data_IF_979980153643
#
_entry.id   IF_979980153643
#
_cell.length_a   1.000
_cell.length_b   1.000
_cell.length_c   1.000
_cell.angle_alpha   90.00
_cell.angle_beta   90.00
_cell.angle_gamma   90.00
#
_symmetry.space_group_name_H-M   'P 1'
#
loop_
_entity.id
_entity.type
_entity.pdbx_description
1 polymer ?
#
# COMPACT_ATOMS: atom_id res chain seq x y z
N UNK A 1 -18.59 10.41 -20.46
CA UNK A 1 -19.20 12.09 -19.78
C UNK A 1 -19.41 11.27 -18.20
N UNK A 2 -19.24 12.01 -17.15
CA UNK A 2 -19.23 11.62 -16.17
C UNK A 2 -20.59 10.35 -15.12
N UNK A 3 -21.90 10.99 -16.14
CA UNK A 3 -22.96 10.33 -15.43
C UNK A 3 -24.20 9.89 -16.86
N UNK A 4 -24.80 8.60 -16.70
CA UNK A 4 -25.48 8.60 -18.04
C UNK A 4 -27.07 9.68 -18.08
N UNK A 5 -27.03 9.73 -19.39
CA UNK A 5 -28.29 10.79 -19.81
C UNK A 5 -29.42 9.59 -19.44
N UNK A 6 -29.70 8.37 -19.34
CA UNK A 6 -30.47 7.64 -18.96
C UNK A 6 -30.83 6.76 -17.32
N UNK A 7 -30.16 8.11 -16.11
CA UNK A 7 -30.05 7.48 -14.80
C UNK A 7 -31.72 7.43 -14.85
N UNK A 8 -32.22 6.48 -13.49
CA UNK A 8 -33.51 5.86 -13.27
C UNK A 8 -34.66 5.32 -14.59
N UNK A 9 -33.98 5.76 -15.64
CA UNK A 9 -34.65 4.61 -16.97
C UNK A 9 -34.52 3.22 -16.82
N UNK A 10 -35.75 2.75 -17.02
CA UNK A 10 -35.60 1.19 -16.98
C UNK A 10 -35.03 0.66 -18.69
N UNK A 11 -34.15 0.27 -19.30
CA UNK A 11 -33.75 -0.17 -20.37
C UNK A 11 -33.31 -1.69 -20.29
N UNK A 12 -33.55 -1.91 -21.67
CA UNK A 12 -33.56 -3.20 -22.27
C UNK A 12 -32.38 -3.32 -23.12
N UNK A 13 -31.23 -3.95 -22.58
CA UNK A 13 -29.44 -3.91 -23.50
C UNK A 13 -29.40 -5.45 -23.88
N UNK A 14 -28.83 -5.78 -24.95
CA UNK A 14 -28.12 -7.17 -25.25
C UNK A 14 -26.48 -7.07 -25.44
N UNK A 15 -25.59 -8.03 -25.09
CA UNK A 15 -24.80 -7.92 -25.45
C UNK A 15 -24.06 -9.13 -24.73
N UNK A 16 -22.60 -9.03 -24.69
CA UNK A 16 -21.92 -10.67 -24.64
C UNK A 16 -21.18 -10.25 -23.03
N UNK A 17 -21.29 -11.18 -22.47
CA UNK A 17 -20.78 -11.74 -21.22
C UNK A 17 -19.44 -11.94 -21.08
N UNK A 18 -18.62 -10.84 -20.40
CA UNK A 18 -16.99 -10.74 -21.20
C UNK A 18 -16.20 -11.07 -19.34
N UNK A 19 -16.83 -10.97 -18.46
CA UNK A 19 -16.29 -11.31 -17.01
C UNK A 19 -17.08 -11.63 -16.38
N UNK A 20 -17.12 -12.54 -15.27
CA UNK A 20 -18.24 -12.67 -14.49
C UNK A 20 -17.72 -12.56 -12.84
N UNK A 21 -18.29 -11.67 -12.34
CA UNK A 21 -17.87 -11.20 -11.14
C UNK A 21 -19.36 -11.59 -10.16
N UNK A 22 -19.77 -12.57 -9.93
CA UNK A 22 -20.65 -13.23 -9.29
C UNK A 22 -20.14 -14.15 -8.38
N UNK A 23 -18.97 -14.35 -8.74
CA UNK A 23 -18.31 -15.38 -7.76
C UNK A 23 -17.97 -15.00 -6.38
N UNK A 24 -18.17 -15.79 -4.97
CA UNK A 24 -18.00 -15.44 -3.69
C UNK A 24 -17.19 -14.48 -3.34
N UNK A 25 -17.87 -13.70 -2.68
CA UNK A 25 -17.26 -12.04 -2.60
C UNK A 25 -16.74 -11.10 -3.59
N UNK A 26 -17.14 -11.57 -4.48
CA UNK A 26 -16.83 -10.68 -5.76
C UNK A 26 -17.84 -10.12 -5.92
N UNK A 27 -18.25 -8.98 -6.82
CA UNK A 27 -18.76 -7.52 -7.16
C UNK A 27 -20.55 -8.10 -7.11
N UNK A 28 -21.14 -9.46 -7.24
CA UNK A 28 -22.56 -9.44 -7.24
C UNK A 28 -22.59 -8.76 -8.61
N UNK A 29 -22.59 -9.09 -9.52
CA UNK A 29 -22.99 -8.91 -11.41
C UNK A 29 -21.80 -9.52 -12.09
N UNK A 30 -22.10 -8.87 -13.01
CA UNK A 30 -20.83 -9.61 -14.41
C UNK A 30 -21.05 -8.19 -15.42
N UNK A 31 -20.17 -8.48 -15.81
CA UNK A 31 -19.74 -7.16 -17.21
C UNK A 31 -20.32 -7.62 -18.55
N UNK A 32 -20.82 -6.85 -19.16
CA UNK A 32 -21.35 -6.88 -20.71
C UNK A 32 -20.69 -6.17 -21.54
N UNK A 33 -20.61 -6.14 -22.86
CA UNK A 33 -20.10 -5.56 -24.05
C UNK A 33 -20.64 -6.12 -25.30
N UNK A 34 -20.77 -5.21 -25.98
CA UNK A 34 -21.67 -4.89 -27.30
C UNK A 34 -20.48 -5.74 -28.18
N UNK A 35 -21.12 -6.69 -28.99
CA UNK A 35 -20.71 -7.24 -30.15
C UNK A 35 -19.96 -6.48 -30.93
N UNK A 36 -18.51 -6.67 -31.63
CA UNK A 36 -17.60 -6.05 -32.44
C UNK A 36 -18.99 -5.67 -33.77
N UNK A 37 -19.40 -5.85 -34.22
CA UNK A 37 -20.45 -5.39 -35.40
C UNK A 37 -21.65 -4.88 -35.20
N UNK A 38 -21.99 -4.47 -33.92
CA UNK A 38 -23.06 -3.89 -33.34
C UNK A 38 -22.90 -2.21 -31.91
N UNK A 39 -21.64 -2.50 -32.44
CA UNK A 39 -21.06 -1.24 -31.53
C UNK A 39 -21.76 -0.06 -32.53
N UNK A 40 -21.93 1.65 -31.88
CA UNK A 40 -22.08 2.79 -32.32
C UNK A 40 -21.13 3.55 -32.93
N UNK A 41 -19.56 2.66 -32.97
CA UNK A 41 -18.57 3.28 -33.62
C UNK A 41 -18.06 4.65 -33.40
N UNK A 42 -18.98 5.43 -32.07
CA UNK A 42 -18.54 6.76 -31.39
C UNK A 42 -17.63 6.59 -30.11
N UNK A 43 -16.51 7.04 -30.32
CA UNK A 43 -15.09 6.69 -29.49
C UNK A 43 -15.06 7.55 -28.61
N UNK A 44 -16.49 8.71 -28.44
CA UNK A 44 -16.79 9.45 -26.97
C UNK A 44 -17.60 8.37 -26.02
N UNK A 45 -18.24 7.00 -26.73
CA UNK A 45 -18.55 6.18 -25.41
C UNK A 45 -18.32 4.71 -25.80
N UNK A 46 -18.84 4.32 -23.96
CA UNK A 46 -18.31 2.63 -24.12
C UNK A 46 -19.67 1.89 -24.37
N UNK A 47 -19.01 0.54 -24.84
CA UNK A 47 -19.80 0.08 -25.76
C UNK A 47 -19.92 -1.65 -24.18
N UNK A 48 -19.54 -1.27 -23.22
CA UNK A 48 -19.87 -1.82 -22.29
C UNK A 48 -20.51 -1.62 -20.82
N UNK A 49 -21.26 -2.10 -19.93
CA UNK A 49 -21.79 -1.99 -18.69
C UNK A 49 -21.78 -2.80 -17.95
N UNK A 50 -21.83 -2.51 -16.55
CA UNK A 50 -21.41 -3.35 -15.39
C UNK A 50 -23.39 -3.54 -15.36
N UNK A 51 -23.84 -4.99 -14.88
CA UNK A 51 -25.40 -5.51 -14.68
C UNK A 51 -24.52 -6.12 -12.87
N UNK A 52 -25.37 -5.48 -12.27
CA UNK A 52 -25.83 -5.14 -10.97
C UNK A 52 -27.23 -6.40 -10.78
N UNK A 53 -26.42 -7.75 -10.17
CA UNK A 53 -27.23 -9.21 -10.00
C UNK A 53 -26.59 -10.46 -9.12
N UNK A 54 -27.82 -10.61 -8.53
CA UNK A 54 -27.11 -12.23 -8.10
C UNK A 54 -27.82 -13.20 -8.76
N UNK A 55 -28.94 -13.01 -9.47
CA UNK A 55 -29.32 -13.59 -10.29
C UNK A 55 -28.63 -15.08 -11.16
N UNK A 56 -28.42 -16.16 -11.16
CA UNK A 56 -28.30 -17.15 -11.72
C UNK A 56 -28.38 -16.63 -13.43
N UNK A 57 -27.75 -17.46 -14.50
CA UNK A 57 -27.79 -16.96 -15.87
C UNK A 57 -26.46 -16.49 -16.49
N UNK A 58 -26.39 -16.90 -18.27
CA UNK A 58 -25.26 -16.52 -18.39
C UNK A 58 -23.92 -16.86 -18.50
N UNK A 59 -22.98 -16.98 -19.45
CA UNK A 59 -21.67 -17.31 -19.08
C UNK A 59 -20.68 -17.07 -19.83
N UNK A 60 -19.35 -16.48 -19.53
CA UNK A 60 -18.77 -15.92 -20.06
C UNK A 60 -18.58 -16.12 -21.83
N UNK A 61 -18.76 -15.49 -22.74
CA UNK A 61 -18.75 -15.90 -24.28
C UNK A 61 -20.24 -15.89 -24.65
N UNK A 62 -21.42 -15.77 -23.91
CA UNK A 62 -22.62 -16.15 -23.94
C UNK A 62 -23.23 -14.20 -24.35
N UNK A 63 -24.09 -14.71 -25.29
CA UNK A 63 -24.94 -13.33 -25.57
C UNK A 63 -25.97 -13.39 -24.62
N UNK A 64 -26.18 -11.98 -23.55
CA UNK A 64 -27.18 -12.13 -22.82
C UNK A 64 -28.08 -10.78 -23.00
N UNK A 65 -29.62 -10.77 -22.84
CA UNK A 65 -30.36 -9.59 -23.40
C UNK A 65 -31.19 -9.69 -21.49
N UNK A 66 -30.55 -8.21 -21.17
CA UNK A 66 -30.44 -7.52 -19.48
C UNK A 66 -31.57 -6.35 -19.69
N UNK A 67 -32.83 -6.73 -18.82
CA UNK A 67 -33.63 -5.48 -18.82
C UNK A 67 -33.90 -4.80 -17.18
N UNK A 68 -32.93 -3.70 -17.21
CA UNK A 68 -33.00 -3.46 -15.91
C UNK A 68 -32.95 -1.73 -15.67
N UNK A 69 -32.86 -0.83 -14.41
CA UNK A 69 -32.67 0.30 -14.40
C UNK A 69 -31.75 1.16 -14.56
N UNK A 70 -30.89 1.93 -14.98
CA UNK A 70 -29.62 2.90 -15.15
C UNK A 70 -29.42 3.31 -13.94
N UNK A 71 -28.44 3.56 -13.45
CA UNK A 71 -27.85 3.85 -11.90
C UNK A 71 -26.48 3.99 -11.84
N UNK A 72 -25.84 5.54 -11.51
CA UNK A 72 -24.85 5.18 -10.90
C UNK A 72 -24.58 5.04 -9.73
N UNK A 73 -23.41 4.25 -9.25
CA UNK A 73 -22.74 3.50 -7.88
C UNK A 73 -21.23 4.19 -8.16
N UNK A 74 -20.96 4.32 -7.01
CA UNK A 74 -19.50 4.93 -6.97
C UNK A 74 -18.96 5.43 -7.97
N UNK A 75 -19.60 6.17 -8.84
CA UNK A 75 -18.72 6.32 -10.41
C UNK A 75 -19.19 5.55 -11.31
N UNK A 76 -19.90 4.10 -11.19
CA UNK A 76 -19.81 3.62 -12.14
C UNK A 76 -21.07 3.43 -12.92
N UNK A 77 -21.37 3.44 -13.95
CA UNK A 77 -21.88 3.14 -15.04
C UNK A 77 -23.12 1.63 -14.44
N UNK A 78 -23.84 1.51 -14.21
CA UNK A 78 -24.44 -0.23 -13.55
C UNK A 78 -26.16 0.08 -14.60
N UNK A 79 -26.69 -1.21 -14.29
CA UNK A 79 -28.14 -1.38 -14.52
C UNK A 79 -28.12 -2.26 -12.97
N UNK A 80 -29.39 -1.65 -12.31
CA UNK A 80 -29.69 -1.98 -10.75
C UNK A 80 -31.32 -1.60 -10.55
N UNK A 81 -31.95 -2.36 -10.00
CA UNK A 81 -32.37 -3.63 -10.31
C UNK A 81 -32.37 -4.25 -11.34
N UNK A 82 -31.88 -5.50 -11.51
CA UNK A 82 -32.33 -6.22 -12.82
C UNK A 82 -34.02 -6.94 -12.80
N UNK A 83 -34.37 -6.27 -13.78
CA UNK A 83 -36.40 -7.10 -13.76
C UNK A 83 -35.75 -8.40 -14.70
N UNK A 84 -35.22 -8.48 -15.60
CA UNK A 84 -35.18 -9.67 -16.73
C UNK A 84 -33.98 -10.17 -17.10
N UNK A 85 -33.13 -11.61 -17.15
CA UNK A 85 -32.05 -11.57 -17.62
C UNK A 85 -32.71 -13.33 -18.73
N UNK A 86 -32.33 -12.93 -19.79
CA UNK A 86 -32.32 -14.32 -20.71
C UNK A 86 -30.76 -14.36 -21.43
N UNK A 87 -30.57 -15.87 -21.07
CA UNK A 87 -29.37 -16.09 -22.53
C UNK A 87 -29.89 -16.70 -23.71
N UNK A 88 -29.42 -15.58 -24.89
CA UNK A 88 -29.62 -15.59 -26.14
C UNK A 88 -28.52 -16.43 -26.84
N UNK A 89 -27.51 -17.09 -26.22
CA UNK A 89 -26.79 -18.39 -27.19
C UNK A 89 -25.28 -17.86 -26.55
N UNK A 90 -24.28 -18.60 -27.49
CA UNK A 90 -23.13 -18.56 -27.20
C UNK A 90 -22.79 -17.06 -28.73
N UNK A 91 -21.71 -16.66 -28.33
CA UNK A 91 -20.81 -15.77 -28.96
C UNK A 91 -19.59 -15.41 -28.89
N UNK A 92 -19.05 -14.94 -30.14
CA UNK A 92 -17.60 -14.53 -30.25
C UNK A 92 -17.48 -13.47 -28.90
N UNK A 93 -16.24 -13.73 -28.42
CA UNK A 93 -16.17 -12.44 -27.26
C UNK A 93 -15.30 -11.33 -28.06
N UNK A 94 -16.12 -9.92 -27.85
CA UNK A 94 -15.92 -8.93 -28.77
C UNK A 94 -13.86 -8.25 -28.57
N UNK A 95 -13.34 -8.06 -29.75
CA UNK A 95 -11.94 -8.02 -29.34
C UNK A 95 -11.51 -7.36 -27.84
N UNK A 96 -9.86 -7.66 -27.79
CA UNK A 96 -9.26 -6.40 -26.94
C UNK A 96 -9.16 -5.62 -27.30
N UNK A 97 -9.13 -4.35 -26.80
CA UNK A 97 -8.90 -2.69 -26.86
C UNK A 97 -7.48 -2.84 -26.58
N UNK A 98 -6.24 -2.26 -27.31
CA UNK A 98 -5.78 -2.10 -26.58
C UNK A 98 -5.56 -1.36 -26.17
N UNK A 99 -4.47 -0.90 -24.99
CA UNK A 99 -4.61 0.42 -23.57
C UNK A 99 -2.83 0.79 -23.43
N UNK A 100 -2.91 2.33 -23.43
CA UNK A 100 -1.41 2.50 -23.13
C UNK A 100 -1.20 3.55 -22.07
N UNK A 101 -0.28 3.60 -21.44
CA UNK A 101 0.29 4.68 -20.64
C UNK A 101 1.12 5.41 -21.06
N UNK A 102 1.85 6.62 -20.42
CA UNK A 102 0.24 7.49 -20.05
C UNK A 102 -1.07 7.70 -20.68
N UNK A 103 -1.84 7.67 -20.00
CA UNK A 103 -3.22 8.41 -20.55
C UNK A 103 -2.83 9.98 -20.65
N UNK A 104 -3.55 10.16 -21.85
CA UNK A 104 -3.97 11.65 -22.45
C UNK A 104 -5.11 11.91 -21.96
N UNK A 105 -6.30 11.26 -21.60
CA UNK A 105 -7.13 12.03 -20.91
C UNK A 105 -7.59 11.11 -20.05
N UNK A 106 -8.62 10.48 -19.07
CA UNK A 106 -9.60 9.58 -18.29
C UNK A 106 -10.15 8.88 -19.30
N UNK A 107 -9.53 6.90 -19.07
CA UNK A 107 -10.38 6.42 -20.57
C UNK A 107 -11.74 6.14 -19.86
N UNK A 108 -12.74 6.96 -20.01
CA UNK A 108 -14.09 7.00 -19.58
C UNK A 108 -14.68 6.29 -20.74
N UNK A 109 -14.18 6.46 -22.10
CA UNK A 109 -15.04 5.77 -23.13
C UNK A 109 -14.53 4.24 -23.06
N UNK A 110 -13.74 3.42 -22.62
CA UNK A 110 -13.58 2.42 -22.25
C UNK A 110 -13.87 1.70 -20.84
N UNK A 111 -14.69 2.27 -20.30
CA UNK A 111 -15.31 1.60 -19.15
C UNK A 111 -15.79 0.51 -19.24
N UNK A 112 -15.92 -0.08 -18.33
CA UNK A 112 -16.42 -1.98 -18.80
C UNK A 112 -15.63 -2.56 -19.91
N UNK A 113 -14.89 -1.83 -20.58
CA UNK A 113 -15.07 -2.92 -21.92
C UNK A 113 -13.72 -4.19 -21.61
N UNK A 114 -13.88 -4.83 -22.30
CA UNK A 114 -12.31 -5.79 -22.67
C UNK A 114 -11.08 -4.82 -22.86
N UNK A 115 -9.96 -4.92 -22.21
CA UNK A 115 -8.96 -4.39 -22.39
C UNK A 115 -7.16 -5.03 -22.72
N UNK A 116 -6.35 -4.72 -23.17
CA UNK A 116 -5.41 -5.37 -22.88
C UNK A 116 -3.93 -3.93 -22.80
N UNK A 117 -2.80 -3.86 -22.08
CA UNK A 117 -1.88 -3.54 -22.04
C UNK A 117 -0.66 -4.65 -22.56
N UNK A 118 0.04 -3.85 -23.69
CA UNK A 118 0.68 -4.94 -24.67
C UNK A 118 2.38 -4.27 -23.90
N UNK A 119 2.21 -3.21 -23.75
CA UNK A 119 3.59 -2.71 -22.46
C UNK A 119 3.48 -3.03 -21.55
N UNK A 120 4.76 -3.71 -21.03
CA UNK A 120 5.09 -4.06 -19.51
C UNK A 120 4.57 -3.18 -18.77
N UNK A 121 4.09 -3.36 -17.63
CA UNK A 121 3.48 -2.59 -16.26
C UNK A 121 4.57 -2.61 -15.19
N UNK A 122 4.80 -1.74 -14.24
CA UNK A 122 5.93 -2.07 -13.27
C UNK A 122 5.00 -2.16 -12.48
N UNK A 123 5.19 -3.18 -10.91
CA UNK A 123 4.24 -2.76 -9.80
C UNK A 123 5.10 -2.04 -9.19
N UNK A 124 4.78 -0.41 -8.90
CA UNK A 124 5.17 0.55 -8.03
C UNK A 124 4.71 0.84 -6.36
N UNK A 125 3.33 -0.15 -6.19
CA UNK A 125 3.18 -0.59 -4.99
C UNK A 125 2.47 -1.62 -4.31
N UNK A 126 2.35 -1.93 -3.66
CA UNK A 126 1.53 -3.21 -3.02
C UNK A 126 0.93 -2.83 -0.81
N UNK A 127 0.87 -1.64 -1.42
CA UNK A 127 0.36 -1.30 0.16
C UNK A 127 -1.16 -1.76 0.35
N UNK A 128 -1.65 -1.67 -0.58
CA UNK A 128 -3.09 -2.40 -0.86
C UNK A 128 -3.46 -4.00 -0.57
N UNK A 129 -2.71 -4.22 -1.11
CA UNK A 129 -2.95 -5.76 -1.67
C UNK A 129 -3.23 -6.45 -0.45
N UNK A 130 -2.62 -6.65 0.67
CA UNK A 130 -3.27 -7.77 1.55
C UNK A 130 -4.73 -6.89 2.46
N UNK A 131 -5.06 -6.11 2.28
CA UNK A 131 -6.51 -5.16 2.52
C UNK A 131 -7.09 -5.39 1.51
N UNK A 132 -7.18 -4.98 0.56
CA UNK A 132 -7.55 -4.84 -0.72
C UNK A 132 -7.84 -5.42 -1.70
N UNK A 133 -6.86 -6.32 -2.23
CA UNK A 133 -6.33 -7.48 -3.12
C UNK A 133 -5.94 -6.42 -4.54
N UNK A 134 -5.26 -5.26 -4.04
CA UNK A 134 -4.76 -4.08 -5.13
C UNK A 134 -3.61 -3.98 -5.27
N UNK A 135 -2.87 -4.30 -6.81
CA UNK A 135 -1.55 -3.35 -6.72
C UNK A 135 -1.52 -1.95 -8.06
N UNK A 136 -0.72 -1.14 -7.44
CA UNK A 136 -0.68 0.14 -8.10
C UNK A 136 0.33 -0.62 -9.27
N UNK A 137 0.26 -0.18 -10.24
CA UNK A 137 0.74 -0.85 -11.55
C UNK A 137 1.19 0.89 -12.88
N UNK A 138 2.86 1.12 -12.98
CA UNK A 138 2.75 2.31 -13.84
C UNK A 138 3.69 1.63 -15.15
N UNK A 139 3.53 2.80 -16.16
CA UNK A 139 4.60 2.12 -17.05
C UNK A 139 5.78 2.38 -17.18
N UNK A 140 6.64 2.63 -15.60
CA UNK A 140 8.01 2.93 -15.31
C UNK A 140 7.82 3.14 -13.91
N UNK A 141 9.09 2.85 -13.11
CA UNK A 141 9.39 3.13 -11.99
C UNK A 141 9.13 4.88 -12.00
N UNK A 142 8.62 4.79 -10.61
CA UNK A 142 7.90 6.57 -10.27
C UNK A 142 8.77 6.76 -9.53
N UNK A 143 8.91 7.88 -8.53
CA UNK A 143 9.88 8.30 -7.27
C UNK A 143 8.56 9.39 -7.07
N UNK A 144 8.49 9.45 -5.62
CA UNK A 144 7.36 10.69 -4.83
C UNK A 144 8.34 12.03 -5.64
N UNK A 145 7.40 13.07 -5.73
CA UNK A 145 7.85 14.20 -6.59
C UNK A 145 8.86 15.13 -5.36
N UNK A 146 8.54 15.10 -3.91
CA UNK A 146 8.75 15.63 -3.26
C UNK A 146 10.10 15.28 -2.95
N UNK A 147 10.38 13.90 -2.96
CA UNK A 147 12.04 13.38 -2.85
C UNK A 147 13.38 13.87 -3.56
N UNK A 148 12.53 14.40 -4.95
CA UNK A 148 13.97 15.26 -6.01
C UNK A 148 13.54 16.12 -6.34
N UNK A 149 12.59 16.82 -5.82
CA UNK A 149 11.98 18.49 -6.23
C UNK A 149 11.79 19.12 -5.23
N UNK A 150 12.17 20.45 -4.82
CA UNK A 150 11.02 21.15 -3.73
C UNK A 150 9.97 21.57 -4.04
N UNK A 151 8.80 21.22 -2.50
CA UNK A 151 7.97 21.50 -2.86
C UNK A 151 7.40 22.85 -3.72
N UNK A 152 6.48 22.14 -4.20
CA UNK A 152 5.55 23.60 -5.52
C UNK A 152 5.44 23.28 -6.53
N UNK A 153 5.25 24.30 -7.40
CA UNK A 153 4.30 23.65 -8.92
C UNK A 153 4.99 22.46 -9.70
N UNK A 154 6.23 22.71 -9.69
CA UNK A 154 7.61 21.35 -10.19
C UNK A 154 7.01 20.14 -9.74
N UNK A 155 7.00 20.26 -8.65
CA UNK A 155 6.80 18.74 -7.90
C UNK A 155 5.09 18.51 -7.95
N UNK A 156 4.52 19.46 -7.90
CA UNK A 156 2.63 19.14 -8.43
C UNK A 156 2.75 18.41 -9.98
N UNK A 157 3.19 18.97 -11.00
CA UNK A 157 3.10 18.46 -12.48
C UNK A 157 3.94 17.57 -12.28
N UNK A 158 5.13 16.92 -12.08
CA UNK A 158 5.79 15.30 -11.70
C UNK A 158 5.02 13.99 -10.89
N UNK A 159 3.74 15.25 -9.68
CA UNK A 159 2.77 13.92 -9.32
C UNK A 159 1.98 13.80 -10.50
N UNK A 160 1.43 14.72 -11.11
CA UNK A 160 0.36 14.62 -12.18
C UNK A 160 0.57 13.67 -13.18
N UNK A 161 1.88 14.02 -13.81
CA UNK A 161 2.82 12.43 -14.75
C UNK A 161 2.51 11.67 -14.25
N UNK A 162 3.25 11.29 -12.84
CA UNK A 162 3.24 10.27 -12.51
C UNK A 162 1.83 9.38 -12.04
N UNK A 163 0.68 10.10 -12.19
CA UNK A 163 -0.54 9.63 -12.04
C UNK A 163 -1.21 9.09 -13.35
N UNK A 164 -0.83 10.15 -14.26
CA UNK A 164 -1.18 9.62 -15.35
C UNK A 164 -1.08 8.35 -16.04
N UNK A 165 0.35 7.88 -15.74
CA UNK A 165 1.17 6.92 -15.86
C UNK A 165 0.51 5.78 -14.71
N UNK A 166 -0.69 5.61 -14.44
CA UNK A 166 -0.99 4.75 -12.99
C UNK A 166 -2.06 3.69 -13.86
N UNK A 167 -2.12 2.76 -13.44
CA UNK A 167 -3.64 2.00 -13.49
C UNK A 167 -3.28 0.71 -12.16
N UNK A 168 -4.78 0.76 -11.26
CA UNK A 168 -4.83 -0.60 -10.67
C UNK A 168 -5.39 -1.80 -10.97
N UNK A 169 -4.42 -3.00 -10.67
CA UNK A 169 -4.92 -4.15 -10.66
C UNK A 169 -5.36 -4.66 -9.44
N UNK A 170 -6.61 -5.58 -9.24
CA UNK A 170 -7.81 -5.75 -8.55
C UNK A 170 -7.73 -7.13 -8.63
N UNK A 171 -8.24 -7.91 -7.48
CA UNK A 171 -8.50 -8.96 -8.03
C UNK A 171 -10.29 -9.48 -7.98
N UNK A 172 -10.91 -8.22 -7.94
CA UNK A 172 -12.44 -8.99 -8.39
C UNK A 172 -13.03 -9.47 -7.25
N UNK A 173 -12.27 -8.74 -5.84
CA UNK A 173 -12.95 -9.20 -4.59
C UNK A 173 -13.84 -7.70 -4.06
N UNK A 174 -15.01 -7.41 -4.11
CA UNK A 174 -16.03 -7.09 -3.10
C UNK A 174 -15.42 -6.53 -1.23
N UNK A 175 -14.77 -7.15 -0.74
CA UNK A 175 -14.30 -7.59 0.16
C UNK A 175 -12.88 -7.26 0.96
N UNK A 176 -12.67 -6.50 2.18
CA UNK A 176 -11.59 -6.19 2.76
C UNK A 176 -10.94 -8.02 2.80
N UNK A 177 -9.73 -7.52 2.83
CA UNK A 177 -8.67 -8.38 3.98
C UNK A 177 -9.05 -9.65 3.32
N UNK A 178 -9.23 -10.40 1.93
CA UNK A 178 -9.12 -11.55 0.93
C UNK A 178 -8.35 -12.51 1.80
N UNK A 179 -8.74 -13.84 1.97
CA UNK A 179 -7.93 -14.89 2.29
C UNK A 179 -8.08 -16.39 1.31
N UNK A 180 -7.09 -16.44 0.78
CA UNK A 180 -5.97 -16.14 0.56
C UNK A 180 -5.61 -14.86 0.01
N UNK A 181 -4.31 -13.82 0.71
CA UNK A 181 -4.14 -12.54 -0.54
C UNK A 181 -3.79 -12.64 -1.53
N UNK A 182 -4.07 -12.11 -2.63
CA UNK A 182 -3.92 -12.18 -4.16
C UNK A 182 -2.23 -12.08 -4.10
N UNK A 183 -1.89 -13.04 -5.38
CA UNK A 183 -0.93 -13.05 -5.76
C UNK A 183 0.34 -12.88 -4.76
N UNK A 184 0.19 -13.46 -3.63
CA UNK A 184 1.08 -13.50 -2.45
C UNK A 184 1.24 -14.97 -1.91
N UNK A 185 2.73 -15.97 -1.83
CA UNK A 185 2.52 -16.68 -1.17
C UNK A 185 4.04 -16.66 -0.70
N UNK A 186 4.38 -17.94 -0.14
CA UNK A 186 6.00 -18.36 0.59
C UNK A 186 7.06 -17.99 -0.49
N UNK A 187 6.52 -18.68 -1.62
CA UNK A 187 7.57 -18.66 -3.07
C UNK A 187 7.69 -17.77 -3.96
N UNK A 188 6.04 -17.09 -4.73
CA UNK A 188 6.32 -16.40 -4.92
C UNK A 188 5.29 -14.97 -4.30
N UNK A 189 6.48 -14.35 -4.48
CA UNK A 189 6.00 -13.08 -3.97
C UNK A 189 6.46 -11.59 -4.89
N UNK A 190 4.92 -11.18 -5.26
CA UNK A 190 5.26 -9.68 -5.84
C UNK A 190 5.49 -8.50 -5.26
N UNK A 191 7.02 -7.64 -5.16
CA UNK A 191 7.40 -6.85 -5.46
C UNK A 191 7.17 -5.60 -5.82
N UNK A 192 7.52 -4.29 -5.67
CA UNK A 192 7.70 -3.28 -6.06
C UNK A 192 8.69 -3.55 -6.90
N UNK A 193 9.23 -3.14 -8.33
CA UNK A 193 10.17 -3.39 -10.11
C UNK A 193 9.64 -4.43 -10.39
N UNK A 194 8.83 -5.65 -9.99
CA UNK A 194 8.40 -6.59 -10.40
C UNK A 194 7.52 -6.15 -11.71
N UNK A 195 7.86 -7.07 -12.64
CA UNK A 195 6.83 -6.29 -14.24
C UNK A 195 5.41 -7.49 -14.23
N UNK A 196 4.17 -6.57 -15.06
CA UNK A 196 3.34 -7.53 -15.41
C UNK A 196 3.10 -7.44 -16.92
N UNK A 197 3.21 -8.50 -17.42
CA UNK A 197 3.16 -8.64 -19.14
C UNK A 197 1.94 -9.45 -19.66
N UNK A 198 1.69 -8.42 -20.38
CA UNK A 198 0.14 -8.87 -21.28
C UNK A 198 -0.79 -8.53 -20.34
N UNK A 199 -1.37 -8.21 -19.29
CA UNK A 199 -2.31 -7.57 -18.57
C UNK A 199 -3.40 -7.14 -19.95
N UNK A 200 -4.00 -8.74 -19.49
CA UNK A 200 -5.65 -8.37 -19.88
C UNK A 200 -6.90 -8.90 -18.82
N UNK A 201 -7.72 -7.58 -19.07
CA UNK A 201 -8.50 -7.71 -18.26
C UNK A 201 -9.85 -6.72 -19.02
N UNK A 202 -11.08 -6.23 -18.06
CA UNK A 202 -12.10 -5.26 -17.90
C UNK A 202 -11.65 -4.16 -17.38
N UNK A 203 -11.13 -3.22 -18.32
CA UNK A 203 -11.46 -1.68 -17.58
C UNK A 203 -12.19 -1.10 -16.76
N UNK A 204 -12.49 -0.61 -15.53
CA UNK A 204 -13.48 -0.70 -14.87
C UNK A 204 -13.09 0.57 -13.69
N UNK A 205 -13.96 1.16 -13.91
CA UNK A 205 -14.02 2.58 -12.35
C UNK A 205 -14.58 2.17 -11.26
N UNK A 206 -13.99 2.14 -10.30
CA UNK A 206 -14.59 2.15 -8.55
C UNK A 206 -13.72 2.45 -7.68
N UNK A 207 -14.52 3.00 -6.44
CA UNK A 207 -13.45 3.76 -5.11
C UNK A 207 -12.86 4.78 -5.79
N UNK A 208 -13.12 5.62 -6.79
CA UNK A 208 -12.52 6.65 -7.39
C UNK A 208 -11.27 6.54 -8.11
N UNK A 209 -11.00 5.25 -8.44
CA UNK A 209 -9.72 4.89 -9.37
C UNK A 209 -9.96 4.04 -10.79
N UNK A 210 -9.68 4.57 -11.58
CA UNK A 210 -9.23 3.00 -13.21
C UNK A 210 -8.67 1.82 -12.55
N UNK A 211 -8.98 0.42 -12.89
CA UNK A 211 -8.82 -0.45 -12.23
C UNK A 211 -8.54 -1.75 -13.51
N UNK A 212 -7.83 -2.27 -13.56
CA UNK A 212 -8.39 -3.58 -14.64
C UNK A 212 -8.60 -5.04 -13.52
N UNK A 213 -9.91 -5.37 -13.81
CA UNK A 213 -10.20 -6.48 -13.36
C UNK A 213 -10.04 -8.08 -14.31
N UNK A 214 -9.07 -8.61 -13.76
CA UNK A 214 -8.33 -9.71 -14.98
C UNK A 214 -9.32 -10.48 -15.00
N UNK A 215 -9.22 -11.41 -16.36
CA UNK A 215 -10.02 -12.43 -16.90
C UNK A 215 -9.39 -13.84 -16.05
N UNK A 216 -8.29 -13.26 -15.79
CA UNK A 216 -6.78 -14.93 -15.31
C UNK A 216 -6.10 -14.21 -14.59
N UNK A 217 -5.57 -15.13 -14.04
CA UNK A 217 -4.37 -14.91 -13.22
C UNK A 217 -3.03 -14.18 -14.22
N UNK A 218 -2.76 -12.55 -13.62
CA UNK A 218 -1.79 -12.32 -14.16
C UNK A 218 -0.48 -13.31 -14.66
N UNK A 219 0.70 -12.25 -15.68
CA UNK A 219 1.97 -12.81 -15.79
C UNK A 219 2.78 -11.92 -14.83
N UNK A 220 3.30 -12.08 -13.73
CA UNK A 220 4.05 -11.73 -12.91
C UNK A 220 5.68 -11.90 -13.04
N UNK A 221 6.48 -11.45 -13.81
CA UNK A 221 7.92 -11.39 -14.09
C UNK A 221 8.64 -10.66 -12.98
N UNK A 222 9.36 -11.80 -11.71
CA UNK A 222 10.27 -10.80 -10.86
C UNK A 222 11.37 -10.49 -11.37
N UNK A 223 11.43 -8.80 -11.26
CA UNK A 223 12.49 -8.14 -11.93
C UNK A 223 13.10 -7.30 -10.61
N UNK A 224 12.56 -7.28 -9.28
CA UNK A 224 13.82 -7.19 -7.94
C UNK A 224 13.65 -8.19 -7.23
N UNK A 225 14.30 -9.50 -7.49
CA UNK A 225 14.29 -10.12 -6.22
C UNK A 225 14.83 -9.55 -4.83
N UNK A 226 15.02 -10.50 -4.09
CA UNK A 226 15.67 -9.44 -2.75
C UNK A 226 16.54 -10.10 -2.55
N UNK A 227 17.56 -9.27 -2.63
CA UNK A 227 19.11 -9.55 -2.30
C UNK A 227 19.40 -10.05 -0.91
N UNK A 228 20.60 -10.41 -1.20
CA UNK A 228 21.32 -11.08 0.11
C UNK A 228 21.36 -10.00 1.00
N UNK A 229 21.81 -10.46 2.71
CA UNK A 229 22.07 -9.86 3.33
C UNK A 229 23.46 -9.41 3.28
N UNK A 230 23.85 -7.94 3.07
CA UNK A 230 24.87 -7.29 2.99
C UNK A 230 26.35 -7.90 3.95
N UNK A 231 27.02 -8.06 3.17
CA UNK A 231 28.63 -8.58 4.01
C UNK A 231 28.89 -7.36 4.60
N UNK A 232 29.82 -7.66 6.05
CA UNK A 232 30.06 -7.19 7.11
C UNK A 232 31.68 -7.24 7.40
N UNK A 233 32.35 -6.65 7.36
CA UNK A 233 33.12 -6.98 7.65
C UNK A 233 34.12 -6.43 9.55
N UNK A 234 34.54 -7.15 9.90
CA UNK A 234 34.53 -7.41 11.26
C UNK A 234 35.35 -6.34 12.29
N UNK A 235 36.25 -5.23 11.07
CA UNK A 235 36.30 -3.70 11.71
C UNK A 235 35.35 -3.13 11.55
N UNK A 236 34.07 -3.07 10.82
CA UNK A 236 33.13 -1.91 10.67
C UNK A 236 32.22 -2.09 12.11
N UNK A 237 31.59 -1.07 12.12
CA UNK A 237 30.62 -1.18 13.16
C UNK A 237 29.61 -0.84 11.76
N UNK A 238 28.26 -1.25 11.92
CA UNK A 238 27.14 -1.28 11.44
C UNK A 238 25.71 -1.21 12.36
N UNK A 239 25.30 0.26 11.83
CA UNK A 239 24.11 1.12 11.76
C UNK A 239 23.15 0.38 11.20
N UNK A 240 22.17 0.18 11.85
CA UNK A 240 20.32 -0.38 10.64
C UNK A 240 19.63 0.52 11.56
N UNK A 241 19.22 0.91 10.81
CA UNK A 241 17.54 2.16 11.10
C UNK A 241 16.37 1.08 10.51
N UNK A 242 15.49 0.98 11.41
CA UNK A 242 14.41 0.21 11.14
C UNK A 242 13.13 1.45 11.89
N UNK A 243 11.79 1.09 11.20
CA UNK A 243 10.50 1.50 11.88
C UNK A 243 9.63 0.18 12.23
N UNK A 244 9.72 0.09 13.41
CA UNK A 244 9.21 -1.48 13.95
C UNK A 244 7.55 -1.72 13.95
N UNK A 245 6.67 -0.98 13.16
CA UNK A 245 5.47 -0.45 12.45
C UNK A 245 4.87 -1.43 13.99
N UNK A 246 4.43 -0.18 14.68
CA UNK A 246 3.55 0.08 16.02
C UNK A 246 4.01 -1.76 16.85
N UNK A 247 5.59 -1.49 17.49
CA UNK A 247 5.84 -3.00 18.16
C UNK A 247 5.32 -2.48 19.26
N UNK A 248 4.28 -3.15 20.09
CA UNK A 248 3.36 -3.34 21.16
C UNK A 248 3.77 -4.40 21.83
N UNK A 249 3.86 -4.38 22.87
CA UNK A 249 4.23 -6.58 23.46
C UNK A 249 3.40 -6.51 24.55
N UNK A 250 2.16 -5.55 24.74
CA UNK A 250 1.51 -5.80 25.85
C UNK A 250 1.83 -5.42 26.89
N UNK A 251 1.91 -6.65 27.85
CA UNK A 251 1.94 -6.75 29.09
C UNK A 251 3.65 -7.26 29.75
N UNK A 252 4.10 -7.01 28.70
CA UNK A 252 5.43 -8.26 28.48
C UNK A 252 5.27 -9.62 28.55
N UNK A 253 4.41 -10.01 29.67
CA UNK A 253 4.25 -11.21 29.87
C UNK A 253 2.97 -12.68 29.01
N UNK A 254 2.94 -11.63 28.22
CA UNK A 254 2.08 -12.53 27.10
C UNK A 254 0.59 -12.47 27.27
N UNK A 255 -0.24 -10.99 27.94
CA UNK A 255 -1.18 -10.95 28.23
C UNK A 255 -1.63 -8.89 27.79
N UNK A 256 -2.57 -8.23 28.14
CA UNK A 256 -2.69 -7.53 27.32
C UNK A 256 -3.14 -6.54 25.94
N UNK A 257 -3.09 -7.81 25.35
CA UNK A 257 -3.86 -7.68 24.13
C UNK A 257 -5.54 -7.48 23.69
N UNK A 258 -5.85 -6.87 23.13
CA UNK A 258 -5.46 -5.82 21.97
C UNK A 258 -4.67 -4.68 22.58
N UNK A 259 -3.55 -4.17 21.59
CA UNK A 259 -2.95 -3.05 22.82
C UNK A 259 -3.35 -1.89 21.64
N UNK A 260 -3.11 -0.55 22.38
CA UNK A 260 -3.87 0.55 21.77
C UNK A 260 -3.07 0.85 20.23
N UNK A 261 -2.26 -0.14 20.06
CA UNK A 261 -1.40 0.32 18.17
C UNK A 261 -0.74 -1.09 18.64
N UNK A 262 -1.16 -1.62 16.96
CA UNK A 262 0.05 -2.86 16.52
C UNK A 262 -0.49 -3.79 16.54
N UNK A 263 -0.12 -5.05 17.52
CA UNK A 263 -0.90 -6.09 17.23
C UNK A 263 -1.73 -6.27 18.44
N UNK A 264 -2.80 -7.24 17.66
CA UNK A 264 -4.40 -7.40 18.56
C UNK A 264 -4.24 -8.18 19.22
N UNK A 265 -3.53 -9.67 19.12
CA UNK A 265 -2.93 -10.99 19.46
C UNK A 265 -1.72 -10.81 19.85
N UNK A 266 -1.48 -11.80 20.90
CA UNK A 266 -0.41 -12.33 20.95
C UNK A 266 0.42 -13.06 19.96
N UNK A 267 -0.41 -14.28 18.96
CA UNK A 267 -0.10 -14.70 18.17
C UNK A 267 0.36 -13.84 16.89
N UNK A 268 -0.22 -12.99 16.81
CA UNK A 268 -0.04 -11.41 15.91
C UNK A 268 1.47 -10.98 16.24
N UNK A 269 1.49 -10.52 17.35
CA UNK A 269 2.82 -9.74 17.94
C UNK A 269 4.15 -10.94 18.03
N UNK A 270 3.73 -12.58 17.96
CA UNK A 270 5.09 -13.33 18.29
C UNK A 270 5.45 -13.08 16.50
N UNK A 271 4.69 -13.27 15.59
CA UNK A 271 4.85 -13.07 14.25
C UNK A 271 5.51 -12.31 14.04
N UNK A 272 5.29 -10.44 14.78
CA UNK A 272 6.13 -9.54 13.85
C UNK A 272 7.54 -9.73 14.99
N UNK A 273 7.47 -9.61 15.66
CA UNK A 273 8.80 -10.14 16.56
C UNK A 273 9.77 -11.10 16.01
N UNK A 274 9.33 -12.12 15.68
CA UNK A 274 10.40 -13.50 14.75
C UNK A 274 10.46 -12.82 13.37
N UNK A 275 9.50 -11.92 12.91
CA UNK A 275 10.00 -11.24 11.54
C UNK A 275 11.11 -10.18 11.84
N UNK A 276 10.83 -9.17 12.72
CA UNK A 276 12.03 -8.33 12.86
C UNK A 276 13.18 -8.72 13.25
N UNK A 277 13.38 -9.86 14.32
CA UNK A 277 14.24 -10.35 14.78
C UNK A 277 15.00 -10.84 13.89
N UNK A 278 14.37 -11.59 12.99
CA UNK A 278 15.53 -12.54 11.96
C UNK A 278 15.76 -11.27 10.76
N UNK A 279 15.33 -10.22 10.44
CA UNK A 279 15.35 -9.16 9.88
C UNK A 279 16.37 -8.37 10.11
N UNK A 280 16.79 -8.14 11.45
CA UNK A 280 17.70 -7.16 12.50
C UNK A 280 19.02 -8.37 12.94
N UNK A 281 18.79 -9.71 12.97
CA UNK A 281 19.63 -10.69 13.12
C UNK A 281 20.50 -11.07 11.61
N UNK A 282 20.01 -10.97 10.70
CA UNK A 282 20.57 -11.31 9.41
C UNK A 282 20.99 -9.61 8.57
N UNK A 283 20.85 -9.14 9.27
CA UNK A 283 21.57 -7.76 9.18
C UNK A 283 23.27 -7.51 10.02
N UNK A 284 23.06 -8.16 10.50
CA UNK A 284 24.01 -8.30 11.97
C UNK A 284 24.41 -6.84 12.36
N UNK A 285 23.72 -5.92 12.28
CA UNK A 285 24.19 -4.36 13.36
C UNK A 285 24.56 -4.67 14.44
N UNK A 286 25.72 -3.75 15.21
CA UNK A 286 26.26 -3.43 16.34
C UNK A 286 25.45 -2.57 16.76
N UNK A 287 24.53 -1.61 16.45
CA UNK A 287 23.71 -0.44 16.83
C UNK A 287 22.58 -0.71 15.84
N UNK A 288 21.51 -0.56 16.88
CA UNK A 288 20.26 -0.66 15.98
C UNK A 288 19.22 0.76 16.80
N UNK A 289 18.74 1.73 15.33
CA UNK A 289 18.03 2.86 15.51
C UNK A 289 16.88 2.67 15.00
N UNK A 290 16.01 2.58 16.44
CA UNK A 290 14.60 2.45 15.68
C UNK A 290 13.73 3.53 16.29
N UNK A 291 12.57 3.49 15.14
CA UNK A 291 11.29 4.10 15.41
C UNK A 291 9.89 3.14 15.89
N UNK A 292 8.93 3.56 16.28
CA UNK A 292 7.95 2.93 16.45
C UNK A 292 7.93 1.86 17.60
N UNK A 293 8.48 2.07 18.53
CA UNK A 293 8.63 1.16 19.77
C UNK A 293 7.70 1.72 20.67
N UNK A 294 7.21 0.39 21.35
CA UNK A 294 6.00 1.02 22.77
C UNK A 294 7.06 1.88 23.94
N UNK A 295 6.31 2.86 23.96
CA UNK A 295 6.87 4.11 25.32
C UNK A 295 6.02 3.29 26.72
N UNK A 296 6.73 2.22 26.94
CA UNK A 296 6.40 1.72 28.51
C UNK A 296 7.22 1.89 29.43
N UNK A 297 8.12 2.37 29.04
CA UNK A 297 9.46 2.97 29.80
C UNK A 297 10.72 1.88 29.79
N UNK A 298 11.26 1.11 30.77
CA UNK A 298 12.64 0.62 30.80
C UNK A 298 12.38 -0.54 31.95
N UNK A 299 11.38 -1.03 32.15
CA UNK A 299 11.32 -2.22 33.05
C UNK A 299 11.45 -3.17 32.19
N UNK A 300 11.72 -4.72 32.90
CA UNK A 300 11.83 -6.02 32.37
C UNK A 300 10.97 -6.59 31.66
N UNK A 301 9.30 -6.14 32.03
CA UNK A 301 8.38 -6.09 31.11
C UNK A 301 8.54 -5.60 29.68
N UNK A 302 8.96 -4.27 29.44
CA UNK A 302 9.26 -3.26 28.74
C UNK A 302 9.15 -3.76 26.70
N UNK A 303 9.04 -3.39 25.78
CA UNK A 303 8.62 -3.62 24.86
C UNK A 303 9.95 -3.46 24.46
N UNK A 304 10.80 -2.67 25.15
CA UNK A 304 12.41 -2.33 24.55
C UNK A 304 13.20 -3.39 25.20
N UNK A 305 13.19 -3.82 26.17
CA UNK A 305 13.83 -4.66 27.12
C UNK A 305 13.23 -6.08 26.72
N UNK A 306 11.99 -6.26 26.15
CA UNK A 306 11.95 -7.80 25.26
C UNK A 306 12.39 -8.13 24.19
N UNK A 307 12.79 -6.80 23.05
CA UNK A 307 13.72 -6.57 21.78
C UNK A 307 14.91 -6.65 21.98
N UNK A 308 15.46 -6.31 23.22
CA UNK A 308 17.28 -6.46 23.36
C UNK A 308 17.35 -8.27 23.85
N UNK A 309 16.15 -8.98 24.74
CA UNK A 309 16.13 -10.14 25.12
C UNK A 309 16.29 -10.86 23.91
N UNK A 310 15.30 -10.83 22.90
CA UNK A 310 15.02 -11.44 21.97
C UNK A 310 16.47 -11.46 20.58
N UNK A 311 16.88 -10.36 20.70
CA UNK A 311 18.09 -9.82 19.70
C UNK A 311 19.26 -11.25 20.68
N UNK A 312 19.47 -10.78 21.82
CA UNK A 312 20.43 -11.44 22.83
C UNK A 312 20.78 -11.16 23.79
N UNK A 313 21.67 -11.33 25.01
CA UNK A 313 22.56 -10.99 26.08
C UNK A 313 23.34 -10.14 25.84
N UNK A 314 23.83 -9.59 24.53
CA UNK A 314 25.25 -8.57 24.40
C UNK A 314 23.91 -7.43 23.95
N UNK A 315 22.69 -7.17 23.50
CA UNK A 315 22.33 -6.26 23.39
C UNK A 315 21.53 -5.43 24.45
N UNK A 316 22.23 -3.90 25.01
CA UNK A 316 21.80 -3.07 25.98
C UNK A 316 21.16 -1.68 25.10
N UNK A 317 20.29 -1.46 25.88
CA UNK A 317 18.88 -0.71 25.59
C UNK A 317 19.79 1.14 25.87
N UNK A 318 19.72 1.82 25.48
CA UNK A 318 19.91 3.18 25.81
C UNK A 318 18.88 3.98 26.05
N UNK A 319 18.90 4.65 27.46
CA UNK A 319 18.01 5.02 28.29
C UNK A 319 17.97 6.29 28.86
N UNK A 320 16.66 7.03 28.79
CA UNK A 320 16.52 8.43 28.59
C UNK A 320 15.13 8.24 29.75
N UNK A 321 15.21 7.85 31.15
CA UNK A 321 14.21 7.94 31.90
C UNK A 321 13.07 9.40 31.93
N UNK A 322 12.22 9.76 31.81
CA UNK A 322 11.68 10.66 32.15
C UNK A 322 11.58 11.80 31.02
N UNK A 323 12.74 11.51 29.90
CA UNK A 323 12.63 12.30 28.81
C UNK A 323 12.09 11.38 27.72
N UNK A 324 11.40 10.19 27.20
CA UNK A 324 10.88 9.53 25.72
C UNK A 324 10.02 10.22 25.32
N UNK A 325 9.15 11.32 25.79
CA UNK A 325 7.80 12.14 25.18
C UNK A 325 6.78 11.46 25.81
N UNK A 326 5.35 11.82 25.00
CA UNK A 326 4.23 11.24 25.30
C UNK A 326 3.64 11.17 24.82
N UNK A 327 3.93 10.45 23.46
CA UNK A 327 3.33 9.45 22.56
C UNK A 327 3.49 7.84 22.54
N UNK A 328 2.62 7.24 22.58
CA UNK A 328 2.45 6.20 22.99
C UNK A 328 3.70 5.49 21.93
N UNK A 329 4.12 5.63 20.80
CA UNK A 329 5.61 5.19 20.84
C UNK A 329 6.62 5.89 20.95
N UNK A 330 7.99 5.43 20.59
CA UNK A 330 8.99 6.50 20.92
C UNK A 330 9.99 6.36 19.98
N UNK A 331 10.95 6.31 19.84
CA UNK A 331 12.65 6.20 19.10
C UNK A 331 13.34 5.36 19.92
N UNK A 332 14.21 5.02 19.83
CA UNK A 332 14.89 3.80 20.56
C UNK A 332 16.36 3.69 19.80
N UNK A 333 17.36 3.50 20.56
CA UNK A 333 18.82 3.36 20.52
C UNK A 333 19.05 1.81 21.19
N UNK A 334 19.44 0.39 20.23
CA UNK A 334 20.28 -0.97 21.22
C UNK A 334 21.39 -0.86 20.63
N UNK A 335 22.08 -1.39 21.27
CA UNK A 335 24.00 -1.31 20.86
C UNK A 335 24.16 -2.82 21.43
N UNK A 336 25.17 -3.44 20.82
CA UNK A 336 26.32 -4.40 21.22
C UNK A 336 27.04 -3.57 21.78
N UNK A 337 27.33 -4.32 23.02
CA UNK A 337 27.95 -4.01 24.33
C UNK A 337 29.44 -4.40 24.02
N UNK A 338 29.69 -5.67 23.52
CA UNK A 338 31.09 -6.40 22.87
C UNK A 338 31.43 -5.42 21.85
N UNK A 339 30.59 -4.48 21.21
CA UNK A 339 31.44 -4.17 19.94
C UNK A 339 31.24 -2.09 20.34
N UNK A 340 30.28 -1.46 21.25
CA UNK A 340 30.47 -0.54 20.95
C UNK A 340 30.26 0.08 22.28
N UNK A 341 30.21 1.05 23.10
CA UNK A 341 30.36 1.81 24.23
C UNK A 341 29.66 3.08 24.55
N UNK A 342 28.64 3.47 25.00
CA UNK A 342 28.49 4.58 25.09
C UNK A 342 29.26 5.86 26.03
N UNK A 343 29.48 7.21 25.54
CA UNK A 343 30.42 7.67 25.91
C UNK A 343 30.17 9.17 26.74
N UNK A 344 28.72 9.21 26.63
CA UNK A 344 27.80 10.23 27.24
C UNK A 344 26.67 10.17 28.08
N UNK A 345 26.42 10.35 28.58
CA UNK A 345 24.97 10.26 28.71
C UNK A 345 23.97 10.49 26.89
N UNK A 346 22.88 9.60 26.96
CA UNK A 346 21.73 10.26 26.27
C UNK A 346 21.36 11.58 26.37
N UNK A 347 20.39 11.91 24.92
CA UNK A 347 20.24 13.42 24.98
C UNK A 347 18.80 13.23 24.07
N UNK A 348 17.58 13.77 24.66
CA UNK A 348 16.71 13.92 23.68
C UNK A 348 16.12 15.47 24.20
N UNK A 349 15.75 15.99 23.30
CA UNK A 349 15.20 17.61 23.60
C UNK A 349 13.93 17.35 24.48
N UNK A 350 13.84 18.53 25.14
CA UNK A 350 12.98 18.56 25.89
C UNK A 350 11.70 19.65 25.06
N UNK A 351 10.56 20.33 25.73
CA UNK A 351 9.48 20.97 24.95
C UNK A 351 9.64 22.30 24.74
N UNK A 352 11.20 22.92 25.37
CA UNK A 352 11.69 24.39 25.39
C UNK A 352 12.32 24.05 24.18
N UNK A 353 13.28 22.78 23.89
CA UNK A 353 14.37 23.10 22.91
C UNK A 353 14.24 22.59 21.70
N UNK A 354 12.92 21.57 21.50
CA UNK A 354 12.04 21.18 20.48
C UNK A 354 10.32 21.64 20.20
N UNK A 355 10.12 22.35 20.19
CA UNK A 355 8.28 23.07 20.45
C UNK A 355 7.74 21.96 19.56
N UNK A 356 6.95 20.76 19.94
CA UNK A 356 5.97 20.45 19.19
C UNK A 356 6.33 18.93 18.74
N UNK A 357 7.58 18.52 19.30
CA UNK A 357 7.77 17.10 19.11
C UNK A 357 7.12 16.39 20.13
N UNK A 358 6.04 15.34 19.87
CA UNK A 358 5.66 14.36 20.56
C UNK A 358 6.97 13.09 20.38
N UNK A 359 7.43 12.93 19.83
CA UNK A 359 8.33 12.09 19.77
C UNK A 359 9.91 12.35 19.58
N UNK A 360 10.29 13.29 20.77
CA UNK A 360 11.76 13.64 20.43
C UNK A 360 12.52 12.75 20.16
N UNK A 361 13.70 13.72 19.02
CA UNK A 361 15.13 12.71 19.06
C UNK A 361 15.72 11.73 20.17
N UNK A 362 16.21 10.81 19.57
CA UNK A 362 17.66 10.40 20.66
C UNK A 362 18.79 10.36 20.06
N UNK A 363 19.72 11.04 20.71
CA UNK A 363 20.95 10.99 20.05
C UNK A 363 22.23 10.50 21.30
N UNK A 364 22.77 10.16 20.92
CA UNK A 364 24.05 8.64 22.28
C UNK A 364 25.26 9.30 20.80
N UNK A 365 26.20 9.70 21.91
CA UNK A 365 27.62 9.42 21.56
C UNK A 365 27.96 7.81 21.94
N UNK A 366 28.47 7.13 20.62
CA UNK A 366 29.32 5.52 21.01
C UNK A 366 30.72 5.36 20.50
N UNK A 367 31.63 4.99 20.86
CA UNK A 367 32.69 4.77 20.92
C UNK A 367 33.05 3.10 20.38
N UNK A 368 33.94 3.06 19.31
CA UNK A 368 33.83 1.02 19.01
C UNK A 368 34.89 1.05 19.75
N UNK A 369 34.64 -0.41 20.20
CA UNK A 369 35.77 -1.39 21.22
C UNK A 369 37.07 -1.35 20.43
N UNK A 370 38.15 -0.82 20.92
CA UNK A 370 39.36 -0.62 20.35
C UNK A 370 40.15 0.11 19.41
N UNK A 371 39.11 1.27 19.43
CA UNK A 371 39.14 2.22 18.59
C UNK A 371 38.71 3.48 19.59
N UNK A 372 39.45 5.06 19.13
CA UNK A 372 39.19 6.16 19.89
C UNK A 372 38.27 6.93 19.15
N UNK A 373 37.90 6.30 18.11
CA UNK A 373 36.83 6.82 16.89
C UNK A 373 35.35 7.11 18.05
N UNK A 374 34.96 8.29 17.91
CA UNK A 374 33.68 8.51 19.17
C UNK A 374 33.16 9.39 18.04
N UNK A 375 31.60 9.04 17.88
CA UNK A 375 30.46 9.28 17.22
C UNK A 375 29.41 9.21 17.12
N UNK A 376 28.22 10.08 16.52
CA UNK A 376 27.02 10.24 17.16
C UNK A 376 25.96 9.32 16.51
N UNK A 377 24.81 9.12 17.27
CA UNK A 377 24.05 8.56 16.42
C UNK A 377 22.44 9.45 16.80
N UNK A 378 21.85 9.41 16.02
CA UNK A 378 20.59 10.19 16.33
C UNK A 378 19.02 9.68 15.59
N UNK A 379 18.39 9.68 16.06
CA UNK A 379 17.31 8.55 16.09
C UNK A 379 16.31 9.47 15.96
N UNK A 380 15.77 10.64 14.32
CA UNK A 380 14.65 11.29 14.44
C UNK A 380 12.93 10.23 14.11
N UNK A 381 11.97 11.15 14.74
CA UNK A 381 10.57 10.22 14.04
C UNK A 381 10.13 11.19 13.67
N UNK A 382 9.64 12.06 12.30
CA UNK A 382 9.16 13.14 12.05
C UNK A 382 7.70 13.03 11.90
N UNK A 383 6.49 13.84 12.32
CA UNK A 383 5.52 14.00 12.01
C UNK A 383 4.93 13.60 10.73
N UNK A 384 3.86 12.53 10.38
CA UNK A 384 3.37 11.71 9.35
C UNK A 384 2.85 13.17 8.75
N UNK A 385 3.02 12.74 7.31
CA UNK A 385 2.07 13.75 6.09
C UNK A 385 0.53 13.77 6.13
N UNK A 386 0.06 12.60 7.13
CA UNK A 386 -1.33 12.47 7.01
C UNK A 386 -1.91 14.02 7.25
N UNK A 387 -3.26 13.68 6.90
CA UNK A 387 -3.77 15.20 7.89
C UNK A 387 -4.93 15.17 8.46
N UNK A 388 -4.69 13.88 9.42
CA UNK A 388 -5.64 13.80 10.22
C UNK A 388 -5.12 14.47 11.82
N UNK A 389 -5.98 15.48 12.20
CA UNK A 389 -6.28 16.49 12.95
C UNK A 389 -5.17 17.60 12.46
N UNK A 390 -4.44 17.69 11.33
CA UNK A 390 -4.37 19.26 11.12
C UNK A 390 -5.11 20.10 10.39
N UNK A 391 -4.30 21.70 11.13
CA UNK A 391 -5.02 22.37 11.67
C UNK A 391 -4.48 23.93 10.92
N UNK A 392 -5.42 24.52 10.47
CA UNK A 392 -4.65 26.03 10.35
C UNK A 392 -3.53 25.88 9.38
N UNK A 393 -2.01 26.20 9.39
CA UNK A 393 -0.88 26.20 8.46
C UNK A 393 -0.18 24.51 8.97
N UNK A 394 -0.80 23.90 9.17
CA UNK A 394 -0.07 22.11 9.33
C UNK A 394 -1.24 21.74 7.93
N UNK A 395 -2.28 22.06 7.38
CA UNK A 395 -3.26 21.66 6.63
C UNK A 395 -2.31 21.40 5.42
N UNK A 396 -2.41 20.82 4.32
CA UNK A 396 -1.81 20.46 2.94
C UNK A 396 -1.78 21.97 2.20
N UNK A 397 -0.77 22.45 1.36
CA UNK A 397 -0.68 23.62 0.66
C UNK A 397 -0.94 23.87 -0.91
N UNK A 398 -1.08 22.19 -0.94
CA UNK A 398 -1.03 21.75 -2.33
C UNK A 398 0.05 22.13 -2.95
N UNK A 399 1.17 21.62 -2.38
CA UNK A 399 2.53 21.77 -2.95
C UNK A 399 3.12 20.41 -3.13
N UNK A 400 2.54 19.07 -2.66
CA UNK A 400 3.04 18.12 -2.94
C UNK A 400 3.62 17.25 -1.47
N UNK A 401 3.93 18.09 -0.88
CA UNK A 401 4.53 17.50 0.41
C UNK A 401 3.52 17.55 1.44
N UNK A 402 1.99 17.62 1.69
CA UNK A 402 1.21 16.94 2.26
C UNK A 402 0.98 17.67 3.36
N UNK A 403 0.11 17.19 4.50
CA UNK A 403 0.20 18.18 5.76
C UNK A 403 1.46 17.88 6.80
N UNK A 404 1.60 18.58 7.57
CA UNK A 404 2.40 18.63 8.89
C UNK A 404 4.06 18.98 8.24
N UNK A 405 3.88 19.70 7.26
CA UNK A 405 5.48 20.30 6.59
C UNK A 405 6.16 20.55 7.61
N UNK A 406 5.78 21.90 7.52
CA UNK A 406 6.16 22.73 8.75
C UNK A 406 6.95 22.41 10.34
N UNK A 407 6.03 21.19 10.35
CA UNK A 407 6.96 20.46 12.06
C UNK A 407 7.72 19.65 11.55
N UNK A 408 8.08 19.09 10.18
CA UNK A 408 8.91 18.48 9.78
C UNK A 408 10.23 19.02 9.41
N UNK A 409 10.18 20.06 8.56
CA UNK A 409 11.21 21.23 8.26
C UNK A 409 11.66 22.05 10.19
N UNK A 410 13.02 21.76 10.16
CA UNK A 410 13.76 23.01 10.93
C UNK A 410 13.24 24.79 10.55
#
# INVERSE_FOLDING_TARGET
GNQSPLIGQTVTVEGILVLDARKPGGFSGFYLQQADHQTDDNPATSEALFVYTRKAGGSVGQRVRVTGTVKEFHGLTELAPVHNLSVCGQASLPALINVSLPWSQPPESLENMRVRFDEPLTVIDNYNLARYGELALAASDQVIATEQLAPGPAARTLEQQNLAQRITLDDGLGKQNPTPVPWLSERDTVRAGDIVSELEGVLDYRFGQWRVQPGAVPRFQARNPRPQAPTKSTDSIRIMTLNLQNYFNGDGQGKGFPTPRGASSLEQFQTQNRKLARTIQDAHPDILAVTELENDGYGPDSAAAGLARTLGADWAVVQTPGRDGNDAIRTALLYRESRVRPTSPAYRPGPGELPGASRPPLAQAFRARGSELTFWVVVPHLKSKSCRHAAAREQDQGDGQGCYNRQRTL
#
